data_IF_268370835230
#
_entry.id   IF_268370835230
#
_cell.length_a   1.000
_cell.length_b   1.000
_cell.length_c   1.000
_cell.angle_alpha   90.00
_cell.angle_beta   90.00
_cell.angle_gamma   90.00
#
_symmetry.space_group_name_H-M   'P 1'
#
loop_
_entity.id
_entity.type
_entity.pdbx_description
1 polymer ?
#
# COMPACT_ATOMS: atom_id res chain seq x y z
N UNK A 1 -0.90 -24.74 -0.33
CA UNK A 1 0.02 -24.07 0.54
C UNK A 1 -0.48 -22.90 0.43
N UNK A 2 -1.19 -22.65 1.66
CA UNK A 2 -1.79 -20.87 2.11
C UNK A 2 -0.19 -20.63 2.91
N UNK A 3 0.62 -19.73 1.79
CA UNK A 3 1.80 -19.05 2.52
C UNK A 3 1.06 -17.93 3.37
N UNK A 4 1.39 -17.70 5.31
CA UNK A 4 0.75 -16.63 6.01
C UNK A 4 1.23 -15.10 5.65
N UNK A 5 -0.04 -14.17 5.22
CA UNK A 5 0.52 -13.09 5.81
C UNK A 5 0.47 -11.99 4.48
N UNK A 6 -0.30 -12.42 3.19
CA UNK A 6 -0.19 -11.27 2.30
C UNK A 6 -1.51 -9.93 2.52
N UNK A 7 -0.57 -9.08 3.37
CA UNK A 7 -1.80 -7.89 3.76
C UNK A 7 -1.98 -7.52 1.63
N UNK A 8 -2.59 -6.63 2.35
CA UNK A 8 -3.47 -6.34 0.60
C UNK A 8 -4.15 -4.80 0.71
N UNK A 9 -3.73 -4.04 0.29
CA UNK A 9 -3.51 -2.16 0.09
C UNK A 9 -4.68 -2.04 -1.10
N UNK A 10 -5.94 -1.48 -0.72
CA UNK A 10 -6.51 -0.38 -2.30
C UNK A 10 -6.39 0.34 -1.66
N UNK A 11 -5.34 1.25 -2.90
CA UNK A 11 -5.13 2.82 -2.93
C UNK A 11 -6.48 3.09 -4.03
N UNK A 12 -7.65 3.92 -2.96
CA UNK A 12 -8.67 4.55 -4.14
C UNK A 12 -7.84 5.68 -4.57
N UNK A 13 -8.11 6.05 -5.84
CA UNK A 13 -7.25 7.02 -6.87
C UNK A 13 -8.40 7.83 -7.44
N UNK A 14 -8.70 9.16 -8.05
CA UNK A 14 -9.26 9.65 -9.06
C UNK A 14 -9.39 9.10 -10.35
N UNK A 15 -8.22 8.38 -10.68
CA UNK A 15 -8.23 7.28 -12.15
C UNK A 15 -8.36 6.05 -12.07
N UNK A 16 -8.80 5.53 -10.60
CA UNK A 16 -9.21 3.93 -10.49
C UNK A 16 -8.88 3.65 -9.13
N UNK A 17 -8.94 2.37 -8.58
CA UNK A 17 -8.62 1.84 -7.70
C UNK A 17 -7.21 0.81 -8.34
N UNK A 18 -6.73 1.36 -7.23
CA UNK A 18 -4.99 -0.02 -7.30
C UNK A 18 -4.96 -1.09 -6.18
N UNK A 19 -4.99 -1.97 -6.29
CA UNK A 19 -4.94 -2.79 -5.80
C UNK A 19 -3.37 -3.37 -5.37
N UNK A 20 -2.15 -3.05 -4.16
CA UNK A 20 -0.95 -3.61 -3.86
C UNK A 20 -1.00 -4.86 -3.05
N UNK A 21 -0.36 -5.49 -3.65
CA UNK A 21 -0.24 -7.05 -2.64
C UNK A 21 1.37 -6.53 -1.85
N UNK A 22 1.33 -6.88 -0.38
CA UNK A 22 2.43 -6.64 0.65
C UNK A 22 2.85 -7.59 1.20
N UNK A 23 4.68 -7.82 0.79
CA UNK A 23 5.31 -9.07 1.25
C UNK A 23 5.61 -8.71 2.36
N UNK A 24 4.86 -9.12 3.49
CA UNK A 24 5.40 -9.57 4.58
C UNK A 24 6.75 -9.98 5.14
N UNK A 25 6.64 -11.53 4.16
CA UNK A 25 7.67 -12.27 4.46
C UNK A 25 9.50 -12.04 4.59
N UNK A 26 9.07 -11.07 3.15
CA UNK A 26 10.07 -10.33 2.71
C UNK A 26 10.88 -9.19 3.76
N UNK A 27 9.63 -8.62 3.99
CA UNK A 27 9.90 -7.08 4.46
C UNK A 27 9.11 -6.57 5.85
N UNK A 28 9.06 -7.86 6.29
CA UNK A 28 8.00 -7.23 7.46
C UNK A 28 7.91 -5.81 7.88
N UNK A 29 9.24 -5.01 8.43
CA UNK A 29 9.16 -3.81 9.36
C UNK A 29 8.52 -2.95 8.33
N UNK A 30 8.73 -2.95 6.92
CA UNK A 30 8.28 -2.34 5.86
C UNK A 30 6.55 -2.05 6.09
N UNK A 31 6.11 -3.06 6.08
CA UNK A 31 4.62 -3.86 5.88
C UNK A 31 3.86 -3.20 7.19
N UNK A 32 4.58 -3.68 8.00
CA UNK A 32 3.61 -2.83 9.26
C UNK A 32 3.73 -1.12 9.35
N UNK A 33 4.99 -0.78 9.04
CA UNK A 33 4.84 0.52 9.06
C UNK A 33 3.47 1.45 8.25
N UNK A 34 3.90 0.93 7.15
CA UNK A 34 2.55 1.31 5.58
C UNK A 34 1.20 0.97 6.29
N UNK A 35 1.11 -0.46 6.60
CA UNK A 35 0.04 -0.41 7.10
C UNK A 35 -0.55 0.04 8.66
N UNK A 36 0.55 0.81 9.72
CA UNK A 36 0.66 1.80 10.73
C UNK A 36 -0.03 2.64 10.01
N UNK A 37 0.24 3.38 9.31
CA UNK A 37 0.06 4.77 7.99
C UNK A 37 -0.98 5.02 7.68
N UNK A 38 -1.48 3.66 7.22
CA UNK A 38 -2.91 3.19 6.26
C UNK A 38 -3.71 3.41 7.56
N UNK A 39 -4.03 2.92 8.09
CA UNK A 39 -4.54 2.84 9.33
C UNK A 39 -4.84 4.37 9.67
N UNK A 40 -3.70 4.98 10.13
CA UNK A 40 -3.71 6.03 10.43
C UNK A 40 -4.64 7.19 9.41
N UNK A 41 -5.01 6.67 8.51
CA UNK A 41 -5.53 8.09 7.31
C UNK A 41 -4.58 8.66 6.72
N UNK A 42 -3.14 8.19 6.61
CA UNK A 42 -2.12 9.31 6.52
C UNK A 42 -2.03 9.80 4.78
N UNK A 43 -2.57 8.51 4.30
CA UNK A 43 -2.29 8.73 2.76
C UNK A 43 -3.37 9.21 2.03
N UNK A 44 -4.57 9.68 3.11
CA UNK A 44 -6.16 9.85 2.43
C UNK A 44 -5.61 11.68 2.12
N UNK A 45 -6.21 11.76 0.84
CA UNK A 45 -6.07 13.74 0.73
C UNK A 45 -4.65 13.63 -0.43
N UNK A 46 -3.72 12.52 -0.36
CA UNK A 46 -2.41 12.87 -0.42
C UNK A 46 -2.18 12.83 -2.31
N UNK A 47 -1.54 13.78 -2.67
CA UNK A 47 -1.62 13.33 -4.15
C UNK A 47 -0.17 12.62 -4.72
N UNK A 48 -0.41 11.89 -5.47
CA UNK A 48 1.33 11.35 -6.77
C UNK A 48 1.39 12.80 -6.89
N UNK A 49 2.30 13.47 -6.18
CA UNK A 49 2.96 14.81 -6.41
C UNK A 49 4.68 14.99 -7.45
N UNK A 50 4.56 13.68 -8.54
CA UNK A 50 5.67 13.41 -9.02
C UNK A 50 5.09 11.63 -10.15
N UNK A 51 4.71 11.88 -11.22
CA UNK A 51 4.35 11.27 -12.11
C UNK A 51 5.54 11.34 -13.76
N UNK A 52 6.52 10.35 -13.63
CA UNK A 52 7.55 10.74 -15.01
C UNK A 52 6.56 9.01 -15.86
N UNK A 53 6.40 10.12 -16.76
CA UNK A 53 6.08 8.73 -17.50
C UNK A 53 7.47 8.47 -18.43
N UNK A 54 7.41 7.48 -19.24
CA UNK A 54 9.08 7.05 -19.34
C UNK A 54 8.70 7.75 -20.98
#
# INVERSE_FOLDING_TARGET
>A
MAMAGEAKAVLETNQGKIVIKLFSETAPKTVENFLGLVKKGYYNGIVFHRVIKD
#
